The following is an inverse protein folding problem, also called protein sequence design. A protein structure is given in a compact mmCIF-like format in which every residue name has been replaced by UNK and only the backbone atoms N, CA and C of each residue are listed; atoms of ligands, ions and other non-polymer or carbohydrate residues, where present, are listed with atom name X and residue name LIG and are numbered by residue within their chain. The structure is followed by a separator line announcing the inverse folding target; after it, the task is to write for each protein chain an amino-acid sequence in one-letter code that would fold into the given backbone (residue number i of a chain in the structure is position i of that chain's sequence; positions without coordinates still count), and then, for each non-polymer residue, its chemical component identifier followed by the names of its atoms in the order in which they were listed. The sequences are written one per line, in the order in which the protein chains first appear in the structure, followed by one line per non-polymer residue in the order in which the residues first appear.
data_IF_078257033353
#
_entry.id   IF_078257033353
#
_cell.length_a   1.000
_cell.length_b   1.000
_cell.length_c   1.000
_cell.angle_alpha   90.00
_cell.angle_beta   90.00
_cell.angle_gamma   90.00
#
_symmetry.space_group_name_H-M   'P 1'
#
loop_
_entity.id
_entity.type
_entity.pdbx_description
1 polymer ?
#
# COMPACT_ATOMS: atom_id res chain seq x y z
N UNK A 1 -18.38 13.36 -10.70
CA UNK A 1 -17.84 12.97 -9.32
C UNK A 1 -16.95 12.22 -9.02
N UNK A 2 -15.95 13.03 -7.76
CA UNK A 2 -14.73 12.15 -8.12
C UNK A 2 -14.84 11.23 -6.95
N UNK A 3 -13.86 10.14 -6.88
CA UNK A 3 -13.47 9.48 -5.96
C UNK A 3 -12.40 8.36 -6.29
N UNK A 4 -12.08 7.89 -4.77
CA UNK A 4 -10.86 6.54 -4.46
C UNK A 4 -11.30 5.18 -4.98
N UNK A 5 -10.41 4.29 -5.93
CA UNK A 5 -10.61 3.02 -5.90
C UNK A 5 -10.40 2.39 -4.64
N UNK A 6 -11.10 1.88 -4.25
CA UNK A 6 -10.73 0.91 -2.78
C UNK A 6 -10.73 -0.19 -3.37
N UNK A 7 -11.36 -0.98 -4.38
CA UNK A 7 -11.05 -2.31 -4.08
C UNK A 7 -11.69 -2.79 -5.89
N UNK A 8 -10.85 -3.42 -6.20
CA UNK A 8 -11.23 -4.10 -7.65
C UNK A 8 -11.83 -5.55 -7.70
N UNK A 9 -12.39 -6.35 -8.07
CA UNK A 9 -12.77 -7.54 -7.98
C UNK A 9 -13.31 -7.98 -9.78
N UNK A 10 -12.82 -8.79 -10.44
CA UNK A 10 -13.72 -9.00 -11.78
C UNK A 10 -14.07 -8.04 -12.73
N UNK A 11 -13.64 -6.69 -12.73
CA UNK A 11 -13.52 -5.86 -14.07
C UNK A 11 -14.58 -4.75 -12.96
N UNK A 12 -15.04 -5.44 -11.44
CA UNK A 12 -15.67 -3.80 -10.99
C UNK A 12 -14.34 -3.50 -10.42
N UNK A 13 -15.44 -2.05 -9.60
CA UNK A 13 -14.14 -1.43 -9.04
C UNK A 13 -15.37 -0.60 -7.78
N UNK A 14 -14.97 -0.37 -7.01
CA UNK A 14 -15.52 0.21 -5.70
C UNK A 14 -14.53 1.21 -5.28
N UNK A 15 -15.15 2.49 -5.28
CA UNK A 15 -15.10 3.85 -5.27
C UNK A 15 -15.68 4.38 -4.17
N UNK A 16 -15.17 4.92 -3.45
CA UNK A 16 -15.35 5.86 -2.58
C UNK A 16 -15.02 6.95 -2.86
N UNK A 17 -16.77 7.77 -3.06
CA UNK A 17 -16.36 8.89 -3.71
C UNK A 17 -16.72 10.51 -2.30
N UNK A 18 -16.67 11.17 -3.07
CA UNK A 18 -16.74 12.77 -2.51
C UNK A 18 -17.76 12.83 -0.86
N UNK A 19 -19.11 11.88 -1.23
CA UNK A 19 -19.99 12.05 -0.35
C UNK A 19 -20.13 11.20 0.49
N UNK A 20 -19.25 10.78 0.52
CA UNK A 20 -18.77 9.53 1.61
C UNK A 20 -19.65 8.12 1.45
N UNK A 21 -19.77 8.22 0.06
CA UNK A 21 -20.78 6.77 -0.40
C UNK A 21 -19.80 6.10 -1.16
N UNK A 22 -20.12 4.50 -1.00
CA UNK A 22 -19.21 3.74 -2.18
C UNK A 22 -20.26 3.18 -3.06
N UNK A 23 -19.45 3.36 -4.76
CA UNK A 23 -20.29 3.10 -5.87
C UNK A 23 -19.28 1.71 -6.13
N UNK A 24 -20.23 1.38 -7.01
CA UNK A 24 -20.03 0.06 -7.65
C UNK A 24 -20.05 0.14 -8.96
N UNK A 25 -18.65 0.80 -9.70
CA UNK A 25 -18.36 1.13 -11.17
C UNK A 25 -17.59 -0.01 -12.13
N UNK A 26 -18.51 0.12 -13.14
CA UNK A 26 -17.07 -0.34 -14.58
C UNK A 26 -16.57 0.28 -14.95
N UNK A 27 -15.28 -0.26 -15.56
CA UNK A 27 -14.56 1.08 -15.95
C UNK A 27 -15.33 0.79 -17.95
N UNK A 28 -15.35 2.43 -18.23
CA UNK A 28 -15.53 2.42 -19.62
C UNK A 28 -14.47 1.70 -20.37
N UNK A 29 -14.83 1.09 -21.92
CA UNK A 29 -13.91 0.55 -22.70
C UNK A 29 -13.13 1.41 -23.28
N UNK A 30 -12.72 2.72 -23.16
CA UNK A 30 -11.67 3.57 -23.34
C UNK A 30 -10.40 3.32 -23.03
N UNK A 31 -10.70 2.76 -21.47
CA UNK A 31 -8.82 2.27 -20.55
C UNK A 31 -8.67 1.23 -21.81
N UNK A 32 -8.99 0.38 -22.29
CA UNK A 32 -8.68 -0.91 -23.19
C UNK A 32 -8.15 -0.15 -24.02
N UNK A 33 -8.12 0.67 -24.83
CA UNK A 33 -7.64 1.52 -26.30
C UNK A 33 -6.29 2.30 -25.02
N UNK A 34 -6.50 2.73 -24.32
CA UNK A 34 -5.41 3.79 -23.74
C UNK A 34 -3.98 2.87 -22.83
N UNK A 35 -4.14 1.61 -22.97
CA UNK A 35 -3.66 0.39 -22.11
C UNK A 35 -3.67 1.00 -20.67
N UNK A 36 -4.24 2.11 -20.07
CA UNK A 36 -4.21 1.84 -18.86
C UNK A 36 -5.40 1.88 -17.83
N UNK A 37 -4.85 0.68 -17.04
CA UNK A 37 -6.19 -0.11 -16.12
C UNK A 37 -6.20 0.41 -15.01
N UNK A 38 -7.56 0.47 -14.50
CA UNK A 38 -7.24 1.43 -13.20
C UNK A 38 -6.99 0.57 -11.96
N UNK A 39 -5.88 0.39 -11.29
CA UNK A 39 -5.59 0.61 -9.65
C UNK A 39 -6.57 0.88 -8.55
N UNK A 40 -6.30 -0.12 -7.78
CA UNK A 40 -6.43 0.10 -6.30
C UNK A 40 -5.59 1.56 -5.99
N UNK A 41 -6.43 2.62 -5.14
CA UNK A 41 -5.45 3.45 -4.90
C UNK A 41 -5.98 4.86 -6.16
N UNK A 42 -6.22 4.62 -7.24
CA UNK A 42 -6.48 5.46 -8.07
C UNK A 42 -7.61 6.75 -7.83
N UNK A 43 -7.29 7.87 -8.08
CA UNK A 43 -8.28 8.91 -7.97
C UNK A 43 -8.91 8.61 -9.36
N UNK A 44 -10.34 8.64 -9.35
CA UNK A 44 -11.25 8.57 -10.38
C UNK A 44 -12.63 9.79 -10.14
N UNK A 45 -12.60 10.05 -11.54
CA UNK A 45 -14.10 10.42 -12.19
C UNK A 45 -14.88 9.52 -12.09
N UNK A 46 -16.46 9.55 -11.50
CA UNK A 46 -17.44 8.39 -12.26
C UNK A 46 -18.66 9.31 -12.07
N UNK A 47 -19.10 8.65 -13.63
CA UNK A 47 -20.22 8.94 -13.36
C UNK A 47 -21.22 8.00 -13.16
N UNK A 48 -22.60 8.97 -12.28
CA UNK A 48 -23.46 7.85 -11.20
C UNK A 48 -24.60 7.57 -12.28
N UNK A 49 -25.03 6.16 -12.50
CA UNK A 49 -25.93 5.68 -13.34
C UNK A 49 -27.17 5.28 -12.51
N UNK A 50 -27.22 4.85 -10.80
CA UNK A 50 -27.87 4.75 -10.29
C UNK A 50 -27.90 5.33 -9.09
N UNK A 51 -28.24 5.96 -8.05
CA UNK A 51 -28.12 6.45 -7.14
C UNK A 51 -29.05 5.24 -5.89
N UNK A 52 -29.65 4.74 -6.28
CA UNK A 52 -30.47 4.04 -4.94
C UNK A 52 -29.88 2.62 -5.30
N UNK A 53 -29.17 1.89 -5.98
CA UNK A 53 -28.16 1.14 -6.03
C UNK A 53 -26.69 1.39 -6.47
N UNK A 54 -25.89 2.49 -6.14
CA UNK A 54 -24.88 2.90 -5.90
C UNK A 54 -24.21 2.35 -7.12
N UNK A 55 -24.47 2.45 -8.01
CA UNK A 55 -23.84 2.03 -9.76
C UNK A 55 -23.20 2.93 -10.26
N UNK A 56 -22.07 2.71 -10.84
CA UNK A 56 -21.64 3.97 -11.58
C UNK A 56 -20.47 3.64 -12.97
N UNK A 57 -20.06 4.20 -13.69
CA UNK A 57 -19.22 4.05 -14.70
C UNK A 57 -17.85 5.00 -14.11
N UNK A 58 -16.78 4.54 -14.70
CA UNK A 58 -15.11 5.25 -14.50
C UNK A 58 -15.28 5.33 -15.96
N UNK A 59 -15.40 6.81 -15.87
CA UNK A 59 -14.79 7.96 -17.06
C UNK A 59 -13.37 8.24 -17.16
N UNK A 60 -12.66 8.65 -16.13
CA UNK A 60 -11.60 8.79 -16.24
C UNK A 60 -10.32 8.55 -15.13
N UNK A 61 -9.21 8.36 -15.10
CA UNK A 61 -8.40 8.16 -14.25
C UNK A 61 -7.68 9.49 -14.39
N UNK A 62 -6.92 10.00 -12.58
CA UNK A 62 -6.43 11.50 -12.23
C UNK A 62 -5.10 11.11 -12.81
N UNK A 63 -4.44 11.73 -12.55
CA UNK A 63 -3.20 11.56 -12.38
C UNK A 63 -2.01 10.64 -11.21
N UNK A 64 -1.49 9.94 -11.36
CA UNK A 64 -0.68 9.47 -10.68
C UNK A 64 0.36 10.17 -9.73
N UNK A 65 0.24 10.33 -8.79
CA UNK A 65 1.46 10.66 -7.75
C UNK A 65 3.07 9.20 -7.97
N UNK A 66 2.47 7.96 -7.80
CA UNK A 66 3.25 6.43 -8.25
C UNK A 66 2.48 5.67 -8.38
N UNK A 67 2.63 4.43 -9.11
CA UNK A 67 2.41 3.18 -9.04
C UNK A 67 2.90 1.85 -8.57
N UNK A 68 2.90 1.05 -8.39
CA UNK A 68 3.34 -0.36 -8.16
C UNK A 68 2.64 -1.27 -9.19
N UNK A 69 3.81 -2.14 -9.89
CA UNK A 69 3.38 -3.12 -10.52
C UNK A 69 2.82 -4.47 -9.55
N UNK A 70 3.94 -4.49 -8.30
CA UNK A 70 3.36 -6.14 -7.13
C UNK A 70 3.74 -5.25 -5.89
N UNK A 71 2.24 -5.35 -5.13
CA UNK A 71 0.75 -5.35 -5.57
C UNK A 71 0.88 -4.64 -6.70
N UNK A 72 -0.25 -4.40 -7.37
CA UNK A 72 -0.67 -3.58 -8.46
C UNK A 72 -1.58 -2.32 -7.97
N UNK A 73 -1.12 -1.14 -7.08
CA UNK A 73 -1.76 -0.29 -6.64
C UNK A 73 -1.33 1.09 -7.11
N UNK A 74 -1.62 2.24 -6.95
CA UNK A 74 -1.14 3.22 -7.65
C UNK A 74 -1.61 4.47 -6.40
N UNK A 75 -1.06 5.87 -6.21
CA UNK A 75 -1.20 6.53 -5.20
C UNK A 75 -0.79 6.16 -3.90
N UNK A 76 0.54 5.22 -3.94
CA UNK A 76 0.73 4.85 -2.30
C UNK A 76 1.68 5.89 -1.56
N UNK A 77 1.14 6.46 -0.36
CA UNK A 77 2.10 7.15 0.59
C UNK A 77 3.37 6.87 1.10
N UNK A 78 3.06 5.79 1.93
CA UNK A 78 4.20 4.75 2.57
C UNK A 78 4.10 3.17 2.09
N UNK A 79 5.10 2.93 2.31
CA UNK A 79 5.48 1.46 2.06
C UNK A 79 6.36 0.76 3.60
N UNK A 80 5.25 -0.02 3.99
CA UNK A 80 5.58 -0.99 5.35
C UNK A 80 6.13 -2.20 4.93
N UNK A 81 7.39 -2.65 5.20
CA UNK A 81 7.99 -4.03 4.46
C UNK A 81 8.40 -4.90 5.62
N UNK A 82 7.86 -5.97 5.81
CA UNK A 82 8.08 -6.88 7.15
C UNK A 82 8.34 -7.66 6.60
N UNK A 83 9.54 -8.54 7.49
CA UNK A 83 10.35 -9.46 7.55
C UNK A 83 10.50 -9.84 9.07
N UNK A 84 10.45 -11.27 8.55
CA UNK A 84 10.70 -12.32 10.23
C UNK A 84 11.89 -12.24 10.93
N UNK A 85 12.71 -12.22 11.82
CA UNK A 85 13.67 -12.57 11.98
C UNK A 85 14.38 -14.06 11.85
N UNK A 86 13.17 -14.96 12.16
CA UNK A 86 13.54 -16.15 11.84
C UNK A 86 12.05 -16.87 11.61
N UNK A 87 12.11 -18.01 11.27
CA UNK A 87 11.15 -19.18 10.90
C UNK A 87 10.06 -18.22 9.71
N UNK A 88 10.51 -18.08 8.86
CA UNK A 88 11.92 -17.61 8.02
C UNK A 88 12.84 -16.71 8.14
N UNK A 89 13.87 -17.23 8.09
CA UNK A 89 14.93 -16.04 8.36
C UNK A 89 15.08 -14.71 7.03
N UNK A 90 15.23 -13.53 7.28
CA UNK A 90 15.05 -12.91 6.61
C UNK A 90 16.04 -13.01 4.73
N UNK A 91 15.20 -12.88 3.95
CA UNK A 91 16.15 -12.59 2.63
C UNK A 91 16.74 -11.26 2.37
N UNK A 92 17.56 -10.87 2.91
CA UNK A 92 18.42 -9.66 2.48
C UNK A 92 17.98 -8.89 0.92
N UNK A 93 18.44 -10.27 0.02
CA UNK A 93 18.84 -9.45 -1.20
C UNK A 93 16.56 -9.40 -2.07
N UNK A 94 15.99 -9.88 -1.27
CA UNK A 94 14.35 -9.58 -1.15
C UNK A 94 14.53 -8.47 -0.90
N UNK A 95 14.87 -8.51 0.42
CA UNK A 95 14.72 -6.48 1.04
C UNK A 95 15.05 -6.06 0.45
N UNK A 96 16.07 -5.67 -0.30
CA UNK A 96 16.98 -4.53 -1.04
C UNK A 96 16.33 -4.59 -2.14
N UNK A 97 15.68 -5.63 -3.32
CA UNK A 97 15.19 -5.25 -4.02
C UNK A 97 13.67 -4.61 -3.99
N UNK A 98 12.90 -5.10 -2.99
CA UNK A 98 11.93 -3.84 -2.52
C UNK A 98 11.78 -2.63 -2.48
N UNK A 99 13.08 -1.98 -1.44
CA UNK A 99 13.35 -1.05 -1.24
C UNK A 99 14.10 -0.29 -2.20
N UNK A 100 14.98 -0.77 -3.46
CA UNK A 100 15.10 -0.39 -4.66
C UNK A 100 13.89 0.46 -5.53
N UNK A 101 13.20 -0.91 -5.63
CA UNK A 101 11.79 -0.62 -6.08
C UNK A 101 10.66 0.82 -5.60
N UNK A 102 11.02 1.17 -4.27
CA UNK A 102 10.41 1.74 -3.79
C UNK A 102 11.17 3.18 -3.78
N UNK A 103 12.56 3.31 -3.77
CA UNK A 103 13.01 4.46 -4.16
C UNK A 103 12.29 4.97 -5.87
N UNK A 104 12.60 3.80 -6.50
CA UNK A 104 12.61 3.78 -8.15
C UNK A 104 11.05 4.85 -8.47
N UNK A 105 10.03 4.55 -7.63
CA UNK A 105 8.80 5.06 -7.22
C UNK A 105 8.34 6.41 -6.68
N UNK A 106 9.55 6.38 -6.22
CA UNK A 106 9.34 7.87 -5.12
C UNK A 106 8.03 7.55 -3.93
N UNK A 107 8.26 6.48 -3.05
CA UNK A 107 7.50 5.68 -2.54
C UNK A 107 8.13 5.48 -0.79
N UNK A 108 8.17 6.03 0.15
CA UNK A 108 8.87 6.13 1.62
C UNK A 108 8.82 4.58 2.17
N UNK A 109 9.57 4.46 2.88
CA UNK A 109 10.03 2.81 2.97
C UNK A 109 9.94 2.71 4.91
N UNK A 110 8.87 2.01 5.30
CA UNK A 110 9.83 1.46 6.77
C UNK A 110 9.51 0.30 6.77
N UNK A 111 11.40 0.03 7.23
CA UNK A 111 11.34 -1.30 7.55
C UNK A 111 10.92 -2.44 8.84
N UNK A 112 10.02 -3.39 9.02
CA UNK A 112 10.22 -4.26 10.25
C UNK A 112 10.62 -5.45 9.89
N UNK A 113 11.17 -5.81 10.94
CA UNK A 113 11.86 -6.75 11.33
C UNK A 113 10.82 -7.27 12.76
N UNK A 114 9.90 -8.37 12.49
CA UNK A 114 9.29 -8.99 13.32
C UNK A 114 10.05 -10.46 14.27
N UNK A 115 9.46 -11.10 15.31
CA UNK A 115 10.28 -11.89 15.81
C UNK A 115 11.50 -11.32 16.28
N UNK A 116 11.65 -9.93 17.26
CA UNK A 116 12.85 -9.73 17.55
C UNK A 116 13.46 -10.81 18.54
N UNK A 117 12.27 -11.00 19.52
CA UNK A 117 12.62 -12.16 20.26
C UNK A 117 13.45 -13.43 20.15
N UNK A 118 13.24 -13.86 18.87
CA UNK A 118 14.25 -14.85 18.16
C UNK A 118 15.64 -14.47 18.18
N UNK A 119 15.53 -13.36 17.90
CA UNK A 119 17.21 -13.07 17.15
C UNK A 119 18.06 -12.49 18.84
N UNK A 120 19.74 -12.47 18.05
CA UNK A 120 20.19 -11.98 19.09
C UNK A 120 20.46 -10.64 18.87
N UNK A 121 20.70 -9.79 20.20
CA UNK A 121 20.57 -8.32 20.29
C UNK A 121 22.02 -7.81 19.45
N UNK A 122 23.07 -8.57 18.87
CA UNK A 122 24.12 -8.26 18.17
C UNK A 122 23.22 -7.99 16.77
N UNK A 123 22.28 -8.88 15.96
CA UNK A 123 22.04 -9.14 14.92
C UNK A 123 21.33 -7.50 14.53
N UNK A 124 19.68 -7.62 15.36
CA UNK A 124 19.23 -6.13 15.79
C UNK A 124 19.88 -4.97 15.62
N UNK A 125 21.31 -4.60 16.14
CA UNK A 125 21.95 -3.44 16.17
C UNK A 125 22.28 -3.35 14.82
N UNK A 126 23.30 -4.62 14.15
CA UNK A 126 23.56 -4.47 13.02
C UNK A 126 23.07 -4.27 11.48
N UNK A 127 21.58 -4.78 12.54
CA UNK A 127 20.79 -4.41 10.83
C UNK A 127 20.21 -3.42 10.86
N UNK A 128 19.50 -2.42 12.27
CA UNK A 128 19.25 -1.29 12.47
C UNK A 128 20.22 -0.17 12.20
N UNK A 129 21.79 -0.30 12.52
CA UNK A 129 23.07 0.49 11.93
C UNK A 129 22.88 0.58 10.16
N UNK A 130 22.77 -0.86 9.94
CA UNK A 130 23.41 -0.62 8.61
C UNK A 130 21.81 -0.20 7.27
N UNK A 131 20.91 -0.30 7.97
CA UNK A 131 19.31 0.29 7.04
C UNK A 131 19.15 1.55 7.61
N UNK A 132 19.31 1.76 8.33
CA UNK A 132 19.76 3.39 8.95
C UNK A 132 20.53 4.27 8.34
N UNK A 133 21.06 4.14 8.28
CA UNK A 133 22.74 4.24 7.43
C UNK A 133 22.60 4.75 6.02
N UNK A 134 21.75 3.92 5.49
CA UNK A 134 21.46 3.97 3.87
C UNK A 134 19.75 4.58 4.29
N UNK A 135 19.51 5.64 5.17
CA UNK A 135 18.41 6.52 5.37
C UNK A 135 16.56 5.66 5.79
N UNK A 136 16.70 4.60 5.66
CA UNK A 136 15.40 4.15 6.29
C UNK A 136 15.21 4.03 7.36
N UNK A 137 13.89 4.30 7.99
CA UNK A 137 12.87 3.85 9.36
C UNK A 137 13.41 2.31 9.27
N UNK A 138 13.64 1.93 10.56
CA UNK A 138 13.88 0.23 10.91
C UNK A 138 12.93 0.03 12.03
N UNK A 139 12.08 -1.01 12.45
CA UNK A 139 11.37 -0.96 13.33
C UNK A 139 11.38 -2.48 13.56
N UNK A 140 11.25 -2.72 15.16
CA UNK A 140 11.78 -4.37 15.55
C UNK A 140 10.50 -4.81 16.65
N UNK A 141 9.77 -5.37 15.97
CA UNK A 141 8.39 -5.90 16.60
C UNK A 141 8.56 -7.49 17.18
N UNK A 142 8.00 -7.40 18.24
CA UNK A 142 7.62 -9.21 18.84
C UNK A 142 6.04 -9.22 19.00
N UNK A 143 5.09 -9.72 18.22
CA UNK A 143 3.99 -10.00 18.67
C UNK A 143 3.64 -11.30 19.96
N UNK A 144 4.90 -12.12 20.29
CA UNK A 144 5.11 -12.99 21.41
C UNK A 144 4.56 -11.72 22.02
N UNK A 145 5.89 -10.70 22.68
CA UNK A 145 5.74 -10.36 23.42
C UNK A 145 5.23 -8.99 23.88
N UNK A 146 4.14 -8.89 22.71
CA UNK A 146 3.29 -7.29 22.78
C UNK A 146 4.12 -5.98 21.98
N UNK A 147 5.59 -6.38 22.07
CA UNK A 147 6.25 -5.41 21.96
C UNK A 147 6.11 -4.92 20.56
N UNK A 148 6.09 -3.50 20.28
CA UNK A 148 5.96 -3.05 19.17
C UNK A 148 4.66 -2.89 18.36
N UNK A 149 3.35 -3.70 18.89
CA UNK A 149 2.30 -3.41 18.13
C UNK A 149 1.80 -1.97 17.83
N UNK A 150 2.43 -0.85 18.70
CA UNK A 150 1.61 0.27 19.08
C UNK A 150 2.22 1.04 17.54
N UNK A 151 3.54 1.00 17.36
CA UNK A 151 3.97 1.40 16.12
C UNK A 151 3.02 0.95 14.96
N UNK A 152 3.01 0.06 14.84
CA UNK A 152 2.06 -0.17 13.46
C UNK A 152 0.49 0.43 13.59
N UNK A 153 -0.16 0.25 14.92
CA UNK A 153 -1.19 0.97 15.22
C UNK A 153 -1.11 2.66 14.49
N UNK A 154 0.05 3.23 14.58
CA UNK A 154 0.10 4.26 14.39
C UNK A 154 0.15 4.64 13.19
N UNK A 155 0.92 3.72 12.42
CA UNK A 155 0.84 3.96 10.73
C UNK A 155 -0.17 3.54 9.90
N UNK A 156 -0.86 2.34 10.42
CA UNK A 156 -2.63 2.06 10.04
C UNK A 156 -3.37 3.11 10.53
N UNK A 157 -3.14 3.82 11.73
CA UNK A 157 -4.25 4.64 11.91
C UNK A 157 -4.69 5.96 10.62
N UNK A 158 -3.03 6.09 10.28
CA UNK A 158 -3.09 7.42 8.84
C UNK A 158 -3.80 6.12 7.86
N UNK A 159 -3.61 5.20 7.45
CA UNK A 159 -4.56 4.38 6.08
C UNK A 159 -6.17 4.59 6.58
N UNK A 160 -6.39 4.34 7.83
CA UNK A 160 -8.25 4.22 7.89
C UNK A 160 -8.56 5.23 8.17
N UNK A 161 -7.85 6.38 8.34
CA UNK A 161 -8.28 7.69 8.08
C UNK A 161 -8.50 8.14 6.72
N UNK A 162 -8.00 7.44 5.54
CA UNK A 162 -8.45 7.43 3.95
C UNK A 162 -9.96 6.68 3.73
N UNK A 163 -10.19 5.87 4.84
CA UNK A 163 -11.39 4.76 4.86
C UNK A 163 -12.58 5.54 5.29
#
# INVERSE_FOLDING_TARGET
MQGKIIKGIAGFYYIYAENDEIYECKAKGIFRKDKQKPLVGDNVEIEVLDEQEKEGSVTAILPRKNSLIRPAVANVDQAFVIFAMESPKPNFMLLDRFLIMMEKENVPAVICFNKKDLAKQEELEFLYETYKSCGYDVIFSSTFNGEGPVSYTHLRAHETRSN
#
